data_IF_268669454997
#
_entry.id   IF_268669454997
#
_cell.length_a   1.000
_cell.length_b   1.000
_cell.length_c   1.000
_cell.angle_alpha   90.00
_cell.angle_beta   90.00
_cell.angle_gamma   90.00
#
_symmetry.space_group_name_H-M   'P 1'
#
loop_
_entity.id
_entity.type
_entity.pdbx_description
1 polymer ?
#
# COMPACT_ATOMS: atom_id res chain seq x y z
N UNK A 1 5.21 10.76 19.38
CA UNK A 1 4.30 11.13 18.27
C UNK A 1 4.60 9.32 17.05
N UNK A 2 2.97 9.15 16.98
CA UNK A 2 2.78 8.01 15.82
C UNK A 2 2.75 8.58 14.91
N UNK A 3 3.75 8.19 14.28
CA UNK A 3 3.75 8.55 12.55
C UNK A 3 3.26 7.36 11.68
N UNK A 4 2.40 7.54 10.97
CA UNK A 4 1.64 6.67 9.94
C UNK A 4 1.87 6.81 8.47
N UNK A 5 2.13 5.67 7.43
CA UNK A 5 2.72 6.17 6.69
C UNK A 5 3.35 5.52 5.28
N UNK A 6 2.95 5.35 4.46
CA UNK A 6 3.64 4.48 3.27
C UNK A 6 4.44 4.79 2.73
N UNK A 7 5.53 4.51 2.40
CA UNK A 7 7.17 4.77 2.14
C UNK A 7 7.12 3.36 0.78
N UNK A 8 7.90 3.85 -0.34
CA UNK A 8 8.62 2.83 -1.54
C UNK A 8 10.19 3.51 -1.18
N UNK A 9 10.19 4.33 -0.12
CA UNK A 9 11.83 4.95 -0.05
C UNK A 9 11.79 4.91 1.37
N UNK A 10 12.91 3.86 2.11
CA UNK A 10 13.22 4.06 3.60
C UNK A 10 12.98 5.52 4.26
N UNK A 11 12.22 6.18 4.72
CA UNK A 11 12.06 7.64 5.18
C UNK A 11 11.90 8.61 4.40
N UNK A 12 11.22 8.13 3.05
CA UNK A 12 10.26 8.88 2.79
C UNK A 12 8.90 8.25 2.47
N UNK A 13 7.95 9.58 2.99
CA UNK A 13 6.55 9.17 2.79
C UNK A 13 6.01 9.49 1.82
N UNK A 14 5.36 8.89 0.92
CA UNK A 14 4.42 8.84 0.01
C UNK A 14 3.24 9.51 0.14
N UNK A 15 2.97 10.74 -0.33
CA UNK A 15 2.04 11.68 -0.04
C UNK A 15 0.80 11.45 -0.89
N UNK A 16 1.28 10.76 -2.09
CA UNK A 16 -0.11 10.32 -2.77
C UNK A 16 -0.98 9.29 -2.17
N UNK A 17 -2.17 9.29 -2.01
CA UNK A 17 -3.12 8.47 -1.15
C UNK A 17 -3.27 7.73 -2.42
N UNK A 18 -3.42 6.09 -1.80
CA UNK A 18 -3.47 4.80 -2.34
C UNK A 18 -5.71 4.90 -3.17
N UNK A 19 -5.80 4.18 -3.75
CA UNK A 19 -7.11 3.41 -4.10
C UNK A 19 -6.75 2.20 -3.22
N UNK A 20 -7.59 1.58 -2.25
CA UNK A 20 -7.39 0.04 -1.51
C UNK A 20 -8.51 -0.34 -1.38
N UNK A 21 -8.25 -1.70 -1.69
CA UNK A 21 -9.38 -2.81 -2.31
C UNK A 21 -9.10 -3.74 -1.05
N UNK A 22 -9.88 -4.76 -0.69
CA UNK A 22 -10.07 -5.46 0.18
C UNK A 22 -10.73 -6.85 -0.37
N UNK A 23 -10.03 -7.92 -0.71
CA UNK A 23 -10.52 -9.11 -0.48
C UNK A 23 -10.57 -10.36 0.57
N UNK A 24 -11.23 -11.35 0.90
CA UNK A 24 -11.27 -12.34 1.90
C UNK A 24 -11.35 -13.82 0.82
N UNK A 25 -10.99 -14.48 1.53
CA UNK A 25 -11.02 -15.81 1.33
C UNK A 25 -12.64 -15.59 1.81
N UNK A 26 -13.34 -17.62 1.68
CA UNK A 26 -14.48 -17.55 2.32
C UNK A 26 -14.08 -17.80 3.57
N UNK A 27 -13.03 -18.48 4.19
CA UNK A 27 -13.09 -18.80 5.49
C UNK A 27 -12.49 -17.72 6.55
N UNK A 28 -12.55 -16.77 5.74
CA UNK A 28 -12.04 -15.45 6.19
C UNK A 28 -10.58 -15.22 6.99
N UNK A 29 -9.86 -16.22 7.27
CA UNK A 29 -8.56 -16.73 7.19
C UNK A 29 -7.59 -15.90 6.64
N UNK A 30 -7.58 -15.88 5.16
CA UNK A 30 -6.93 -15.09 4.29
C UNK A 30 -7.00 -14.27 3.60
N UNK A 31 -6.36 -12.91 2.84
CA UNK A 31 -6.91 -12.20 1.92
C UNK A 31 -5.89 -11.52 1.40
N UNK A 32 -6.38 -10.45 0.68
CA UNK A 32 -5.52 -9.64 0.01
C UNK A 32 -6.08 -8.45 0.09
N UNK A 33 -4.87 -7.18 0.08
CA UNK A 33 -5.16 -5.64 0.28
C UNK A 33 -4.26 -5.21 -0.95
N UNK A 34 -5.09 -4.98 -1.93
CA UNK A 34 -4.53 -4.21 -3.57
C UNK A 34 -4.26 -2.78 -2.96
N UNK A 35 -3.50 -1.75 -3.36
CA UNK A 35 -3.53 -0.51 -3.90
C UNK A 35 -3.07 0.08 -4.47
N UNK A 36 -3.56 0.66 -5.25
CA UNK A 36 -2.81 1.42 -6.56
C UNK A 36 -2.90 2.88 -6.31
N UNK A 37 -1.63 3.58 -6.62
CA UNK A 37 -1.10 4.82 -6.52
C UNK A 37 -0.83 5.59 -7.92
N UNK A 38 -2.00 6.51 -8.13
CA UNK A 38 -1.75 7.42 -9.62
C UNK A 38 -0.48 8.19 -9.37
N UNK A 39 0.31 8.46 -10.48
CA UNK A 39 1.16 9.42 -10.49
C UNK A 39 1.44 9.53 -8.79
N UNK A 40 2.52 8.47 -8.52
CA UNK A 40 3.02 8.70 -7.20
C UNK A 40 4.19 9.63 -7.06
N UNK A 41 4.55 10.48 -5.70
CA UNK A 41 5.85 11.00 -5.92
C UNK A 41 6.99 10.23 -6.49
N UNK A 42 6.98 8.46 -5.57
CA UNK A 42 8.11 7.66 -5.86
C UNK A 42 8.71 7.62 -7.38
N UNK A 43 7.52 7.84 -8.00
CA UNK A 43 8.17 7.65 -9.52
C UNK A 43 8.63 8.93 -10.28
N UNK A 44 8.46 9.77 -9.44
CA UNK A 44 9.22 11.67 -9.81
C UNK A 44 10.58 11.07 -9.96
N UNK A 45 10.92 9.97 -8.49
CA UNK A 45 12.50 10.22 -8.29
C UNK A 45 13.27 9.33 -9.27
N UNK A 46 14.73 9.58 -9.55
CA UNK A 46 15.38 9.47 -10.35
C UNK A 46 16.06 7.74 -9.74
N UNK A 47 15.70 7.41 -8.39
CA UNK A 47 15.85 6.06 -8.35
C UNK A 47 14.45 5.67 -8.39
N UNK A 48 13.62 5.45 -9.02
CA UNK A 48 12.55 4.53 -9.11
C UNK A 48 12.20 3.69 -9.52
N UNK A 49 13.57 2.99 -10.15
CA UNK A 49 13.27 1.24 -10.48
C UNK A 49 14.42 0.60 -9.38
N UNK A 50 14.84 1.71 -7.98
CA UNK A 50 15.16 1.15 -6.97
C UNK A 50 14.30 0.49 -5.81
N UNK A 51 12.71 0.84 -6.27
CA UNK A 51 11.67 0.57 -5.39
C UNK A 51 11.73 -1.05 -5.25
N UNK A 52 12.27 -1.43 -4.46
CA UNK A 52 12.08 -2.53 -4.00
C UNK A 52 10.78 -3.25 -3.26
N UNK A 53 9.63 -2.61 -2.45
CA UNK A 53 8.86 -3.30 -1.60
C UNK A 53 7.89 -1.65 -1.38
N UNK A 54 6.69 -1.76 -0.94
CA UNK A 54 6.01 -1.17 -0.43
C UNK A 54 5.86 -1.48 1.44
N UNK A 55 5.94 -0.51 2.14
CA UNK A 55 6.31 0.12 3.29
C UNK A 55 5.02 0.68 4.46
N UNK A 56 4.38 -0.35 5.24
CA UNK A 56 3.26 0.45 5.71
C UNK A 56 3.59 0.47 7.15
N UNK A 57 3.78 1.99 7.78
CA UNK A 57 4.61 1.86 9.04
C UNK A 57 3.48 2.78 10.01
N UNK A 58 3.31 2.27 11.08
CA UNK A 58 2.87 3.09 12.50
C UNK A 58 3.34 2.59 13.66
N UNK A 59 2.56 3.04 14.82
CA UNK A 59 3.12 2.85 15.91
C UNK A 59 3.96 1.35 16.27
N UNK A 60 2.82 -0.13 15.69
CA UNK A 60 3.38 -0.78 15.75
C UNK A 60 4.46 -1.45 15.03
N UNK A 61 4.76 -0.75 14.25
CA UNK A 61 6.19 -0.95 13.57
C UNK A 61 6.14 -1.09 11.91
N UNK A 62 6.63 -1.85 11.52
CA UNK A 62 6.08 -1.79 9.60
C UNK A 62 5.83 -3.51 9.18
N UNK A 63 4.71 -2.87 8.95
CA UNK A 63 4.27 -4.12 7.53
C UNK A 63 4.83 -4.29 5.83
N UNK A 64 5.52 -4.76 5.51
CA UNK A 64 6.14 -4.61 4.70
C UNK A 64 5.45 -5.49 3.14
N UNK A 65 5.55 -5.56 2.03
CA UNK A 65 5.19 -6.39 0.92
C UNK A 65 6.51 -5.99 -0.19
N UNK A 66 6.99 -6.62 -0.44
CA UNK A 66 7.54 -6.99 -2.50
C UNK A 66 6.90 -7.48 -3.69
N UNK A 67 5.41 -7.40 -3.16
CA UNK A 67 4.56 -7.90 -4.55
C UNK A 67 4.14 -6.20 -4.72
N UNK A 68 5.18 -5.68 -5.60
CA UNK A 68 4.69 -4.77 -6.39
C UNK A 68 4.89 -4.40 -7.76
N UNK A 69 4.11 -3.90 -8.78
CA UNK A 69 4.30 -3.37 -10.04
C UNK A 69 4.01 -1.97 -10.45
N UNK A 70 4.43 -1.81 -11.64
CA UNK A 70 4.96 -0.42 -12.09
C UNK A 70 4.43 -0.54 -13.26
N UNK A 71 3.03 0.15 -13.60
CA UNK A 71 2.20 0.76 -14.56
C UNK A 71 2.70 1.24 -15.43
N UNK A 72 2.73 0.59 -16.79
CA UNK A 72 2.98 1.80 -18.11
C UNK A 72 2.21 2.04 -18.76
N UNK A 73 2.52 3.76 -19.39
CA UNK A 73 1.17 4.04 -20.01
C UNK A 73 1.81 3.36 -21.93
N UNK A 74 0.80 2.57 -22.16
CA UNK A 74 0.91 2.16 -23.74
C UNK A 74 1.26 3.03 -24.88
N UNK A 75 0.27 4.46 -24.58
CA UNK A 75 0.58 5.76 -25.45
C UNK A 75 2.21 6.31 -25.51
N UNK A 76 2.59 6.78 -24.55
CA UNK A 76 3.82 6.77 -24.24
C UNK A 76 4.76 6.41 -23.37
N UNK A 77 4.96 5.04 -23.20
CA UNK A 77 5.61 4.23 -22.07
C UNK A 77 6.23 5.28 -20.99
N UNK A 78 5.57 6.11 -20.47
CA UNK A 78 5.75 6.66 -19.28
C UNK A 78 5.69 5.39 -17.69
N UNK A 79 5.79 5.80 -17.05
CA UNK A 79 5.29 5.21 -15.91
C UNK A 79 4.19 5.73 -15.07
N UNK A 80 3.30 4.96 -14.78
CA UNK A 80 2.03 5.79 -14.73
C UNK A 80 1.41 5.63 -13.01
N UNK A 81 1.60 4.65 -12.94
CA UNK A 81 0.77 4.21 -11.58
C UNK A 81 1.90 3.15 -10.75
N UNK A 82 1.83 2.96 -9.48
CA UNK A 82 2.41 1.77 -8.59
C UNK A 82 1.18 0.87 -8.32
N UNK A 83 1.17 -0.18 -8.27
CA UNK A 83 0.31 -1.20 -7.66
C UNK A 83 1.29 -2.03 -6.75
N UNK A 84 0.70 -2.39 -5.85
CA UNK A 84 0.88 -3.32 -4.69
C UNK A 84 -0.30 -4.20 -4.15
N UNK A 85 0.56 -5.18 -4.09
CA UNK A 85 -0.38 -6.19 -3.28
C UNK A 85 0.24 -6.97 -1.58
N UNK A 86 -0.41 -6.58 -0.91
CA UNK A 86 -0.63 -7.22 0.62
C UNK A 86 -1.33 -8.30 1.31
N UNK A 87 -0.79 -9.41 1.50
CA UNK A 87 -1.33 -10.77 1.51
C UNK A 87 -1.32 -11.29 2.86
N UNK A 88 -2.36 -11.22 4.04
CA UNK A 88 -2.57 -11.77 4.44
C UNK A 88 -2.86 -13.49 4.96
N UNK A 89 -2.48 -14.34 5.76
CA UNK A 89 -2.98 -15.76 5.57
C UNK A 89 -3.38 -15.86 7.14
N UNK A 90 -3.35 -15.17 7.95
CA UNK A 90 -4.58 -15.81 9.25
C UNK A 90 -5.20 -14.04 10.28
N UNK A 91 -6.11 -14.41 10.80
CA UNK A 91 -6.59 -14.22 11.38
C UNK A 91 -5.98 -12.61 12.07
N UNK A 92 -4.90 -13.12 12.61
CA UNK A 92 -4.08 -12.20 13.48
C UNK A 92 -3.50 -11.12 12.57
N UNK A 93 -2.91 -11.66 11.33
CA UNK A 93 -2.29 -10.70 10.32
C UNK A 93 -3.16 -9.32 9.46
N UNK A 94 -4.38 -10.13 9.37
CA UNK A 94 -5.77 -9.71 8.84
C UNK A 94 -5.74 -8.10 9.90
N UNK A 95 -5.89 -8.53 11.52
CA UNK A 95 -6.30 -7.57 12.44
C UNK A 95 -5.30 -6.28 12.30
N UNK A 96 -3.60 -7.23 12.13
CA UNK A 96 -2.71 -5.93 12.56
C UNK A 96 -2.60 -5.06 10.98
N UNK A 97 -3.32 -5.82 9.76
CA UNK A 97 -3.17 -4.66 8.94
C UNK A 97 -4.43 -3.93 8.88
N UNK A 98 -5.27 -4.25 9.26
CA UNK A 98 -6.62 -3.15 9.86
C UNK A 98 -6.30 -2.48 10.89
N UNK A 99 -5.73 -2.56 11.60
CA UNK A 99 -5.18 -1.29 12.96
C UNK A 99 -4.28 -0.41 11.55
N UNK A 100 -3.57 -0.80 11.09
CA UNK A 100 -2.34 -0.05 10.16
C UNK A 100 -3.48 0.78 10.09
N UNK A 101 -4.51 0.17 8.69
CA UNK A 101 -5.52 0.36 7.48
C UNK A 101 -6.32 1.87 8.26
N UNK A 102 -6.92 1.31 9.48
CA UNK A 102 -7.84 2.28 9.94
C UNK A 102 -6.54 3.90 10.41
N UNK A 103 -5.74 3.73 11.08
CA UNK A 103 -4.85 4.72 11.46
C UNK A 103 -4.70 5.07 10.20
N UNK A 104 -4.56 4.79 9.21
CA UNK A 104 -4.14 5.53 8.32
C UNK A 104 -4.92 6.26 6.94
N UNK A 105 -6.39 5.73 7.08
CA UNK A 105 -7.53 6.61 6.75
C UNK A 105 -7.91 7.49 7.45
N UNK A 106 -8.15 7.18 8.92
CA UNK A 106 -7.87 8.46 9.93
C UNK A 106 -6.84 10.00 9.39
N UNK A 107 -5.54 9.43 8.87
CA UNK A 107 -5.13 10.45 9.17
C UNK A 107 -5.14 11.14 7.86
N UNK A 108 -5.41 10.97 6.26
CA UNK A 108 -5.66 11.01 4.99
C UNK A 108 -6.88 11.41 5.14
N UNK A 109 -7.86 10.76 5.71
CA UNK A 109 -9.28 11.31 4.61
C UNK A 109 -9.86 9.96 4.02
N UNK A 110 -9.28 8.80 4.06
CA UNK A 110 -9.19 7.57 2.97
C UNK A 110 -10.70 7.08 3.90
N UNK A 111 -11.44 6.99 2.37
CA UNK A 111 -12.11 5.76 2.69
C UNK A 111 -12.32 4.94 1.39
N UNK A 112 -11.78 3.19 2.28
CA UNK A 112 -11.31 2.19 1.40
C UNK A 112 -12.93 0.91 1.46
N UNK A 113 -12.82 0.63 0.04
CA UNK A 113 -13.80 -0.43 -0.01
C UNK A 113 -12.93 -1.66 0.28
N UNK A 114 -14.47 -2.57 0.85
CA UNK A 114 -14.73 -4.06 1.69
C UNK A 114 -15.80 -4.46 0.35
N UNK A 115 -14.83 -5.82 -0.22
CA UNK A 115 -15.58 -6.62 -1.03
C UNK A 115 -15.79 -7.65 0.25
N UNK A 116 -17.52 -7.74 -0.11
CA UNK A 116 -18.15 -8.99 0.93
C UNK A 116 -18.68 -10.10 0.19
#
# INVERSE_FOLDING_TARGET
MNNVAIQFFNGIDEKVIPQIRLTKSKDGQAGQAFFRFDSPEALMSENFKDIQGMYLIDEEGKITTREINIAVSKKNGKYTAIEAVYCWRSERDFNRFMRFADRYARKVGLAYEENH
#
